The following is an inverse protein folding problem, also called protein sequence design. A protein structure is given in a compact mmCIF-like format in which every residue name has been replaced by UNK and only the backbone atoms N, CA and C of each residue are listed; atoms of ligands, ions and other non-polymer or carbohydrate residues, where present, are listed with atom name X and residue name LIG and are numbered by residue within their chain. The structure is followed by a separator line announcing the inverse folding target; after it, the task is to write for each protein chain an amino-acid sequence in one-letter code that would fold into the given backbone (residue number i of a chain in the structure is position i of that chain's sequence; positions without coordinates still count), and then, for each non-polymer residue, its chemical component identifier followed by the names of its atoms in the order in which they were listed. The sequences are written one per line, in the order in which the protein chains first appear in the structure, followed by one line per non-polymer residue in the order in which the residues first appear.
data_IF_502717323955
#
_entry.id   IF_502717323955
#
_cell.length_a   1.000
_cell.length_b   1.000
_cell.length_c   1.000
_cell.angle_alpha   90.00
_cell.angle_beta   90.00
_cell.angle_gamma   90.00
#
_symmetry.space_group_name_H-M   'P 1'
#
loop_
_entity.id
_entity.type
_entity.pdbx_description
1 polymer ?
#
# COMPACT_ATOMS: atom_id res chain seq x y z
N UNK A 1 3.59 8.13 7.25
CA UNK A 1 3.29 9.45 6.76
C UNK A 1 3.79 9.08 4.84
N UNK A 2 2.90 8.25 4.51
CA UNK A 2 2.22 8.48 3.26
C UNK A 2 1.37 9.32 2.76
N UNK A 3 0.46 9.13 3.72
CA UNK A 3 -1.38 10.01 3.50
C UNK A 3 -0.65 11.22 3.48
N UNK A 4 0.51 12.15 3.60
CA UNK A 4 0.05 13.58 2.85
C UNK A 4 1.27 13.59 1.72
N UNK A 5 1.90 13.05 1.53
CA UNK A 5 2.40 12.33 0.18
C UNK A 5 1.79 12.43 -0.87
N UNK A 6 0.99 11.68 -0.69
CA UNK A 6 -0.30 10.79 -1.89
C UNK A 6 -1.59 11.50 -1.65
N UNK A 7 -1.74 12.67 -1.05
CA UNK A 7 -3.15 13.59 -0.92
C UNK A 7 -4.35 12.57 -0.89
N UNK A 8 -4.17 11.69 -0.48
CA UNK A 8 -5.44 10.61 -0.29
C UNK A 8 -5.43 10.14 0.75
N UNK A 9 -6.66 9.43 0.90
CA UNK A 9 -7.02 8.12 2.52
C UNK A 9 -6.00 7.45 2.25
N UNK A 10 -5.79 6.24 3.53
CA UNK A 10 -5.17 5.35 3.31
C UNK A 10 -4.87 4.76 2.15
N UNK A 11 -3.72 4.31 1.88
CA UNK A 11 -3.36 3.38 0.77
C UNK A 11 -3.44 1.91 0.78
N UNK A 12 -3.95 1.25 0.17
CA UNK A 12 -4.16 0.16 0.54
C UNK A 12 -2.92 -1.21 0.39
N UNK A 13 -3.03 -1.74 1.51
CA UNK A 13 -1.56 -2.28 1.94
C UNK A 13 -1.38 -3.66 0.98
N UNK A 14 -0.84 -4.36 0.83
CA UNK A 14 0.10 -4.89 -0.10
C UNK A 14 -0.64 -6.51 0.18
N UNK A 15 -0.87 -6.96 1.70
CA UNK A 15 -1.59 -7.51 1.82
C UNK A 15 -3.40 -7.59 1.74
N UNK A 16 -3.46 -6.58 1.86
CA UNK A 16 -5.30 -6.27 1.07
C UNK A 16 -5.76 -6.39 -0.40
N UNK A 17 -4.37 -5.94 -1.07
CA UNK A 17 -4.16 -6.04 -2.33
C UNK A 17 -4.13 -7.90 -3.02
N UNK A 18 -3.29 -8.67 -1.92
CA UNK A 18 -3.20 -10.04 -2.15
C UNK A 18 -4.06 -10.83 -2.14
N UNK A 19 -5.09 -10.90 -0.77
CA UNK A 19 -6.72 -10.87 -0.18
C UNK A 19 -7.54 -10.88 -1.66
N UNK A 20 -7.38 -9.61 -2.24
CA UNK A 20 -8.63 -9.65 -3.31
C UNK A 20 -8.04 -10.01 -4.45
N UNK A 21 -6.67 -10.61 -4.31
CA UNK A 21 -6.37 -10.86 -5.87
C UNK A 21 -5.59 -12.10 -5.67
N UNK A 22 -5.90 -13.10 -4.91
CA UNK A 22 -6.03 -14.21 -4.53
C UNK A 22 -4.62 -14.58 -3.66
N UNK A 23 -3.58 -14.49 -4.25
CA UNK A 23 -2.50 -14.48 -3.67
C UNK A 23 -1.38 -13.02 -3.64
N UNK A 24 -0.23 -13.08 -3.17
CA UNK A 24 0.82 -12.26 -3.19
C UNK A 24 1.77 -12.26 -4.39
N UNK A 25 1.97 -13.68 -5.23
CA UNK A 25 2.47 -14.24 -6.23
C UNK A 25 2.00 -13.17 -7.72
N UNK A 26 0.16 -13.24 -7.63
CA UNK A 26 -0.41 -12.55 -8.66
C UNK A 26 -0.15 -10.86 -8.71
N UNK A 27 0.76 -10.30 -7.42
CA UNK A 27 0.42 -8.43 -7.66
C UNK A 27 1.82 -8.43 -8.49
N UNK A 28 1.62 -7.49 -9.29
CA UNK A 28 2.98 -6.91 -9.68
C UNK A 28 3.23 -5.40 -9.23
N UNK A 29 4.50 -4.90 -9.01
CA UNK A 29 5.15 -3.44 -8.61
C UNK A 29 4.22 -2.45 -9.05
N UNK A 30 3.62 -2.61 -10.14
CA UNK A 30 2.49 -1.35 -10.85
C UNK A 30 1.60 -1.64 -9.52
N UNK A 31 0.80 -3.04 -9.30
CA UNK A 31 -0.24 -2.65 -8.43
C UNK A 31 -0.48 -1.88 -7.01
N UNK A 32 1.07 -2.40 -6.68
CA UNK A 32 1.23 -2.12 -5.29
C UNK A 32 1.73 -0.71 -4.77
N UNK A 33 2.35 0.18 -5.97
CA UNK A 33 3.27 1.20 -6.11
C UNK A 33 2.06 3.17 -6.48
N UNK A 34 2.05 3.51 -5.33
CA UNK A 34 1.75 4.43 -5.94
C UNK A 34 2.62 5.65 -5.41
N UNK A 35 2.48 6.42 -6.78
CA UNK A 35 3.63 7.34 -6.87
C UNK A 35 2.69 9.20 -6.24
N UNK A 36 3.58 9.61 -5.17
CA UNK A 36 2.68 10.49 -5.00
C UNK A 36 3.80 12.30 -5.24
N UNK A 37 4.01 13.40 -4.14
CA UNK A 37 4.50 14.51 -4.30
C UNK A 37 5.60 14.32 -5.02
N UNK A 38 6.48 14.71 -5.82
CA UNK A 38 7.43 14.55 -6.89
C UNK A 38 8.05 13.66 -6.90
N UNK A 39 6.94 13.07 -7.16
CA UNK A 39 7.38 11.28 -8.14
C UNK A 39 8.22 10.52 -7.09
N UNK A 40 7.31 10.59 -5.27
CA UNK A 40 7.94 9.92 -4.73
C UNK A 40 6.73 8.77 -4.47
N UNK A 41 7.64 7.61 -5.03
CA UNK A 41 7.17 6.21 -4.60
C UNK A 41 6.46 5.37 -3.46
N UNK A 42 5.88 5.15 -3.06
CA UNK A 42 5.25 4.55 -1.88
C UNK A 42 4.39 3.52 -2.17
N UNK A 43 5.15 2.58 -1.16
CA UNK A 43 4.32 1.20 -1.08
C UNK A 43 3.69 1.18 0.24
N UNK A 44 2.46 0.09 0.96
CA UNK A 44 2.43 -0.05 2.00
C UNK A 44 1.62 -1.28 2.60
N UNK A 45 3.01 -2.09 3.33
CA UNK A 45 3.22 -3.87 3.59
C UNK A 45 2.29 -3.92 4.28
N UNK A 46 1.21 -3.38 5.32
CA UNK A 46 0.30 -3.75 5.49
C UNK A 46 0.74 -5.06 6.84
N UNK A 47 1.78 -4.01 7.76
CA UNK A 47 1.55 -4.41 9.09
C UNK A 47 0.81 -4.68 10.06
N UNK A 48 0.64 -5.53 11.42
CA UNK A 48 -0.34 -5.62 11.89
C UNK A 48 -0.65 -3.71 12.41
N UNK A 49 -2.36 -3.62 12.53
CA UNK A 49 -2.40 -2.43 12.91
C UNK A 49 -1.85 -1.54 14.07
N UNK A 50 -1.05 -0.67 14.31
CA UNK A 50 -0.60 -0.20 15.34
C UNK A 50 -2.28 -0.16 16.35
N UNK A 51 -2.08 -1.24 17.39
CA UNK A 51 -3.19 -0.97 18.31
C UNK A 51 -3.90 -2.11 18.73
N UNK A 52 -3.47 -3.22 18.32
CA UNK A 52 -3.93 -4.67 18.94
C UNK A 52 -2.87 -5.32 19.60
N UNK A 53 -2.84 -4.46 21.12
CA UNK A 53 -2.07 -5.05 21.76
C UNK A 53 -2.64 -4.54 23.24
#
# INVERSE_FOLDING_TARGET
STRLILHAKAQDTILSLAASAGSVEDLELEDVMKVGYKDIRCVESGGPEPGVG
#
